data_IF_838838364192
#
_entry.id   IF_838838364192
#
_cell.length_a   1.000
_cell.length_b   1.000
_cell.length_c   1.000
_cell.angle_alpha   90.00
_cell.angle_beta   90.00
_cell.angle_gamma   90.00
#
_symmetry.space_group_name_H-M   'P 1'
#
loop_
_entity.id
_entity.type
_entity.pdbx_description
1 polymer ?
#
# COMPACT_ATOMS: atom_id res chain seq x y z
N UNK A 1 -3.91 18.44 -13.45
CA UNK A 1 -4.20 16.79 -12.75
C UNK A 1 -4.37 17.60 -11.28
N UNK A 2 -5.09 16.86 -10.58
CA UNK A 2 -5.19 17.99 -9.30
C UNK A 2 -4.37 16.92 -8.13
N UNK A 3 -4.17 15.89 -8.58
CA UNK A 3 -3.05 14.53 -8.00
C UNK A 3 -2.80 13.28 -8.19
N UNK A 4 -2.23 12.51 -7.84
CA UNK A 4 -2.24 10.76 -8.32
C UNK A 4 -1.35 10.28 -7.23
N UNK A 5 -1.11 8.95 -7.55
CA UNK A 5 -0.42 7.89 -6.94
C UNK A 5 -0.34 6.96 -7.88
N UNK A 6 1.02 5.90 -7.08
CA UNK A 6 1.41 5.02 -8.05
C UNK A 6 1.51 3.76 -7.09
N UNK A 7 0.90 2.64 -7.69
CA UNK A 7 0.80 1.00 -6.97
C UNK A 7 2.01 0.29 -7.32
N UNK A 8 2.69 -0.43 -6.72
CA UNK A 8 3.86 -1.98 -7.70
C UNK A 8 3.56 -2.86 -7.11
N UNK A 9 3.48 -3.98 -7.16
CA UNK A 9 3.71 -5.30 -6.10
C UNK A 9 4.99 -5.56 -5.76
N UNK A 10 5.55 -6.12 -4.68
CA UNK A 10 6.42 -6.96 -4.32
C UNK A 10 6.72 -7.75 -3.15
N UNK A 11 8.08 -7.73 -2.98
CA UNK A 11 7.98 -9.19 -1.24
C UNK A 11 9.20 -7.95 -0.51
N UNK A 12 9.03 -8.39 0.55
CA UNK A 12 10.00 -7.75 1.44
C UNK A 12 10.38 -9.05 2.70
N UNK A 13 11.24 -8.70 3.07
CA UNK A 13 11.99 -9.72 4.32
C UNK A 13 11.06 -9.16 5.42
N UNK A 14 11.04 -10.42 5.88
CA UNK A 14 9.82 -10.45 7.16
C UNK A 14 10.37 -10.02 8.34
N UNK A 15 12.01 -9.92 8.54
CA UNK A 15 12.60 -9.29 9.42
C UNK A 15 12.88 -8.47 9.15
N UNK A 16 12.34 -7.54 8.40
CA UNK A 16 12.35 -5.43 8.66
C UNK A 16 10.75 -5.12 9.06
N UNK A 17 9.51 -5.92 9.50
CA UNK A 17 8.80 -5.58 10.10
C UNK A 17 9.12 -5.74 11.54
N UNK A 18 8.14 -4.75 12.58
CA UNK A 18 8.53 -4.55 13.98
C UNK A 18 8.24 -6.02 14.70
N UNK A 19 9.38 -6.48 16.27
CA UNK A 19 9.05 -8.06 16.12
C UNK A 19 7.35 -8.55 16.57
N UNK A 20 6.57 -7.39 16.92
CA UNK A 20 4.98 -7.59 17.55
C UNK A 20 4.55 -8.27 15.97
N UNK A 21 5.21 -7.82 15.22
CA UNK A 21 4.41 -8.44 13.89
C UNK A 21 5.07 -9.03 13.51
N UNK A 22 6.19 -9.63 13.36
CA UNK A 22 6.91 -10.89 12.99
C UNK A 22 6.65 -12.04 13.39
N UNK A 23 6.26 -12.05 14.51
CA UNK A 23 5.46 -13.50 15.34
C UNK A 23 4.55 -13.97 14.39
N UNK A 24 3.57 -12.79 13.64
CA UNK A 24 2.17 -13.27 13.01
C UNK A 24 2.49 -13.65 11.45
N UNK A 25 3.51 -13.06 11.24
CA UNK A 25 4.20 -13.64 9.22
C UNK A 25 4.74 -14.74 9.56
N UNK A 26 4.84 -15.16 8.04
CA UNK A 26 5.59 -16.50 7.47
C UNK A 26 7.28 -16.39 7.69
N UNK A 27 8.04 -16.67 7.82
CA UNK A 27 9.57 -16.38 7.77
C UNK A 27 10.14 -16.62 6.41
N UNK A 28 9.32 -16.30 5.49
CA UNK A 28 9.63 -16.29 4.25
C UNK A 28 9.30 -14.52 3.46
N UNK A 29 9.89 -13.85 2.64
CA UNK A 29 9.39 -12.67 2.32
C UNK A 29 8.06 -12.66 1.91
N UNK A 30 7.55 -11.20 2.60
CA UNK A 30 6.09 -11.60 2.53
C UNK A 30 5.45 -10.51 1.49
N UNK A 31 4.59 -10.85 0.95
CA UNK A 31 4.09 -10.18 -0.44
C UNK A 31 3.15 -9.01 0.19
N UNK A 32 3.65 -7.94 -0.81
CA UNK A 32 2.93 -6.53 -0.35
C UNK A 32 2.62 -5.51 -1.39
N UNK A 33 1.77 -4.88 -1.30
CA UNK A 33 1.38 -3.74 -2.50
C UNK A 33 2.16 -2.40 -1.91
N UNK A 34 3.10 -1.62 -2.39
CA UNK A 34 3.85 -0.15 -2.43
C UNK A 34 3.17 0.71 -2.71
N UNK A 35 2.80 1.66 -2.25
CA UNK A 35 2.31 3.03 -2.82
C UNK A 35 3.92 3.64 -3.02
N UNK A 36 4.33 3.83 -4.24
CA UNK A 36 5.25 4.37 -4.68
C UNK A 36 5.90 6.07 -4.59
N UNK A 37 4.52 6.44 -4.91
CA UNK A 37 4.06 7.96 -4.95
C UNK A 37 2.91 8.71 -4.71
N UNK A 38 2.59 9.16 -4.09
CA UNK A 38 1.37 9.85 -3.71
C UNK A 38 1.72 11.14 -3.71
N UNK A 39 1.41 12.42 -4.38
CA UNK A 39 0.92 13.45 -4.21
C UNK A 39 -0.55 14.23 -5.18
N UNK A 40 -0.68 15.24 -4.47
CA UNK A 40 -1.30 16.06 -4.43
C UNK A 40 -0.83 17.48 -4.87
N UNK A 41 -1.66 18.41 -6.15
CA UNK A 41 -1.18 19.65 -6.47
C UNK A 41 -1.41 20.94 -5.58
N UNK A 42 -0.33 21.57 -5.28
CA UNK A 42 -0.09 22.66 -4.35
C UNK A 42 -1.39 23.32 -3.95
N UNK A 43 -1.77 23.74 -5.27
CA UNK A 43 -3.24 24.46 -5.06
C UNK A 43 -4.24 24.24 -4.20
N UNK A 44 -4.11 22.68 -4.07
CA UNK A 44 -5.45 21.64 -3.70
C UNK A 44 -4.60 20.79 -2.56
N UNK A 45 -3.91 20.95 -1.90
CA UNK A 45 -3.54 20.67 -0.90
C UNK A 45 -4.40 21.63 0.28
N UNK A 46 -4.44 20.88 1.38
CA UNK A 46 -5.51 20.89 2.57
C UNK A 46 -6.79 20.54 2.21
N UNK A 47 -6.84 20.61 1.14
CA UNK A 47 -8.96 20.02 0.74
C UNK A 47 -8.75 18.52 1.00
N UNK A 48 -8.18 17.75 1.64
CA UNK A 48 -8.54 16.61 1.60
C UNK A 48 -8.73 15.65 0.38
N UNK A 49 -7.81 16.09 -1.22
CA UNK A 49 -7.80 15.60 -1.96
C UNK A 49 -6.70 14.40 -1.71
N UNK A 50 -5.60 14.33 -0.85
CA UNK A 50 -4.81 13.58 -0.69
C UNK A 50 -5.38 12.29 0.45
N UNK A 51 -6.32 12.50 0.95
CA UNK A 51 -6.62 11.38 1.83
C UNK A 51 -7.74 10.56 0.95
N UNK A 52 -8.46 11.35 0.19
CA UNK A 52 -8.95 10.77 -0.36
C UNK A 52 -8.36 10.24 -1.78
N UNK A 53 -7.35 10.04 -2.44
CA UNK A 53 -6.53 9.34 -3.11
C UNK A 53 -6.04 7.94 -2.27
N UNK A 54 -5.52 8.26 -1.26
CA UNK A 54 -4.88 7.22 -0.18
C UNK A 54 -6.20 6.64 0.19
N UNK A 55 -7.47 6.83 0.38
CA UNK A 55 -8.10 5.84 0.63
C UNK A 55 -8.79 4.85 -0.73
N UNK A 56 -8.59 5.77 -1.53
CA UNK A 56 -8.76 5.13 -3.26
C UNK A 56 -7.78 3.85 -3.34
N UNK A 57 -6.03 4.48 -3.08
CA UNK A 57 -5.30 3.62 -3.12
C UNK A 57 -5.43 2.43 -2.31
N UNK A 58 -5.84 2.52 -0.94
CA UNK A 58 -5.74 1.32 -0.06
C UNK A 58 -7.10 0.27 -0.15
N UNK A 59 -8.26 0.98 -0.80
CA UNK A 59 -9.79 0.29 -1.90
C UNK A 59 -9.15 -0.56 -2.82
N UNK A 60 -8.26 -0.29 -3.60
CA UNK A 60 -7.24 -1.10 -4.61
C UNK A 60 -6.03 -1.96 -4.32
N UNK A 61 -5.56 -2.04 -2.69
CA UNK A 61 -4.75 -2.84 -2.41
C UNK A 61 -5.27 -3.88 -1.47
N UNK A 62 -6.75 -3.73 -0.96
CA UNK A 62 -7.50 -4.45 -0.74
C UNK A 62 -8.25 -5.33 -1.67
N UNK A 63 -8.78 -4.90 -3.17
CA UNK A 63 -9.50 -5.55 -3.88
C UNK A 63 -8.07 -6.49 -4.42
N UNK A 64 -7.32 -5.76 -4.82
CA UNK A 64 -5.74 -6.93 -5.59
C UNK A 64 -5.59 -7.85 -4.58
N UNK A 65 -5.91 -8.05 -3.09
CA UNK A 65 -5.50 -8.76 -1.91
C UNK A 65 -6.10 -10.16 -2.07
N UNK A 66 -7.59 -9.70 -2.75
CA UNK A 66 -8.61 -10.71 -2.96
C UNK A 66 -8.94 -11.16 -4.56
N UNK A 67 -7.81 -10.88 -5.16
CA UNK A 67 -7.97 -11.25 -6.82
C UNK A 67 -6.44 -11.93 -6.83
N UNK A 68 -6.15 -11.86 -6.47
CA UNK A 68 -4.12 -12.48 -6.02
C UNK A 68 -4.88 -13.63 -5.03
N UNK A 69 -5.75 -14.80 -5.11
CA UNK A 69 -5.65 -16.12 -5.00
C UNK A 69 -4.01 -16.33 -4.28
N UNK A 70 -3.63 -15.16 -3.26
CA UNK A 70 -2.00 -15.78 -2.57
C UNK A 70 -2.80 -17.47 -1.93
N UNK A 71 -1.81 -18.33 -2.42
CA UNK A 71 -1.75 -19.43 -1.29
C UNK A 71 -1.50 -19.81 -0.41
N UNK A 72 -2.06 -19.32 0.87
CA UNK A 72 -1.76 -19.75 2.33
C UNK A 72 -2.63 -19.72 2.99
#
# INVERSE_FOLDING_TARGET
MIGFYTLSTGDVDFTTFPPSIQKKLPKYPVPIVRIGRLAVDNSMQGKGVGASLLKDALYRCVKLSKEVDLPW
#
